data_IF_711030308397
#
_entry.id   IF_711030308397
#
_cell.length_a   1.000
_cell.length_b   1.000
_cell.length_c   1.000
_cell.angle_alpha   90.00
_cell.angle_beta   90.00
_cell.angle_gamma   90.00
#
_symmetry.space_group_name_H-M   'P 1'
#
loop_
_entity.id
_entity.type
_entity.pdbx_description
1 polymer ?
#
# COMPACT_ATOMS: atom_id res chain seq x y z
N UNK A 1 -26.92 18.19 -0.09
CA UNK A 1 -27.60 18.41 -1.13
C UNK A 1 -28.16 16.65 -1.09
N UNK A 2 -29.14 16.82 -1.19
CA UNK A 2 -29.89 15.32 -1.74
C UNK A 2 -29.81 15.03 -3.15
N UNK A 3 -29.16 14.16 -3.59
CA UNK A 3 -29.24 13.44 -5.12
C UNK A 3 -30.02 12.88 -4.99
N UNK A 4 -30.87 12.89 -5.92
CA UNK A 4 -32.17 11.90 -6.23
C UNK A 4 -31.14 10.63 -7.06
N UNK A 5 -31.80 9.65 -5.85
CA UNK A 5 -32.36 8.19 -6.14
C UNK A 5 -32.41 7.66 -7.59
N UNK A 6 -31.73 7.99 -8.75
CA UNK A 6 -32.45 7.65 -9.78
C UNK A 6 -31.99 6.31 -10.51
N UNK A 7 -32.92 5.41 -10.64
CA UNK A 7 -32.19 4.12 -11.06
C UNK A 7 -30.92 3.91 -11.85
N UNK A 8 -30.44 4.74 -12.89
CA UNK A 8 -29.03 4.44 -13.96
C UNK A 8 -28.38 4.83 -13.10
N UNK A 9 -28.16 5.78 -11.98
CA UNK A 9 -26.75 6.32 -11.11
C UNK A 9 -26.66 5.25 -9.93
N UNK A 10 -27.54 4.79 -9.70
CA UNK A 10 -27.48 3.12 -8.93
C UNK A 10 -26.91 1.95 -9.71
N UNK A 11 -27.46 1.73 -10.96
CA UNK A 11 -26.81 0.58 -11.18
C UNK A 11 -25.50 1.21 -12.23
N UNK A 12 -24.81 2.59 -12.35
CA UNK A 12 -23.76 2.71 -12.49
C UNK A 12 -22.64 2.48 -11.24
N UNK A 13 -23.41 2.80 -10.36
CA UNK A 13 -22.09 2.45 -8.82
C UNK A 13 -22.21 1.23 -8.64
N UNK A 14 -23.16 0.32 -8.75
CA UNK A 14 -22.76 -1.19 -8.86
C UNK A 14 -22.14 -1.73 -9.41
N UNK A 15 -22.06 -1.23 -11.22
CA UNK A 15 -21.36 -1.81 -12.21
C UNK A 15 -19.90 -1.22 -11.85
N UNK A 16 -19.62 0.02 -11.54
CA UNK A 16 -18.04 0.22 -10.80
C UNK A 16 -18.31 -0.52 -9.74
N UNK A 17 -18.50 -0.57 -8.97
CA UNK A 17 -18.24 -1.58 -7.33
C UNK A 17 -17.81 -2.68 -7.82
N UNK A 18 -18.43 -3.50 -8.87
CA UNK A 18 -18.18 -4.57 -9.41
C UNK A 18 -17.13 -4.91 -10.31
N UNK A 19 -16.63 -3.71 -10.75
CA UNK A 19 -15.39 -4.11 -11.37
C UNK A 19 -13.88 -3.15 -10.42
N UNK A 20 -14.37 -2.66 -9.33
CA UNK A 20 -13.60 -2.86 -8.56
C UNK A 20 -12.84 -3.80 -7.65
N UNK A 21 -13.83 -4.54 -7.29
CA UNK A 21 -14.06 -6.14 -6.71
C UNK A 21 -13.31 -6.65 -7.78
N UNK A 22 -13.21 -7.13 -9.05
CA UNK A 22 -12.86 -7.68 -10.12
C UNK A 22 -11.35 -7.76 -10.23
N UNK A 23 -10.88 -6.38 -10.14
CA UNK A 23 -9.26 -5.60 -10.45
C UNK A 23 -8.64 -6.18 -9.06
N UNK A 24 -9.29 -5.78 -7.32
CA UNK A 24 -8.57 -6.18 -6.51
C UNK A 24 -8.32 -7.59 -6.12
N UNK A 25 -9.61 -8.40 -6.38
CA UNK A 25 -9.57 -9.68 -6.53
C UNK A 25 -8.09 -10.50 -7.13
N UNK A 26 -7.67 -9.60 -8.39
CA UNK A 26 -6.58 -10.33 -9.04
C UNK A 26 -4.57 -9.55 -8.04
N UNK A 27 -5.12 -8.71 -7.33
CA UNK A 27 -3.92 -8.53 -7.03
C UNK A 27 -3.46 -9.44 -5.94
N UNK A 28 -2.06 -10.00 -6.18
CA UNK A 28 -1.09 -10.29 -5.59
C UNK A 28 -1.08 -9.99 -4.02
N UNK A 29 -1.96 -10.83 -3.26
CA UNK A 29 -1.37 -10.39 -1.88
C UNK A 29 0.08 -10.95 -1.46
N UNK A 30 1.26 -9.95 -0.95
CA UNK A 30 2.43 -10.41 -0.41
C UNK A 30 2.21 -10.94 0.86
N UNK A 31 2.79 -11.87 1.32
CA UNK A 31 2.86 -12.54 3.10
C UNK A 31 4.21 -11.45 3.44
N UNK A 32 4.26 -11.45 4.72
CA UNK A 32 5.04 -11.26 5.83
C UNK A 32 6.04 -12.46 5.85
N UNK A 33 6.92 -12.51 5.26
CA UNK A 33 7.61 -13.93 5.45
C UNK A 33 9.05 -13.63 6.18
N UNK A 34 9.46 -14.67 6.37
CA UNK A 34 10.44 -14.92 7.34
C UNK A 34 11.95 -13.99 6.74
N UNK A 35 12.09 -13.81 5.54
CA UNK A 35 13.04 -12.70 5.14
C UNK A 35 12.04 -11.28 5.45
N UNK A 36 11.06 -11.22 5.30
CA UNK A 36 10.33 -9.59 5.77
C UNK A 36 11.02 -9.75 7.31
N UNK A 37 10.55 -10.62 7.92
CA UNK A 37 10.30 -10.28 9.56
C UNK A 37 12.03 -9.85 10.03
N UNK A 38 13.13 -10.75 9.17
CA UNK A 38 14.80 -10.23 9.24
C UNK A 38 14.54 -8.80 9.22
N UNK A 39 14.45 -8.21 8.11
CA UNK A 39 14.51 -6.50 7.82
C UNK A 39 14.01 -6.14 8.65
N UNK A 40 12.83 -6.57 8.95
CA UNK A 40 11.77 -5.82 9.93
C UNK A 40 12.62 -5.79 11.51
N UNK A 41 13.22 -6.70 12.08
CA UNK A 41 14.11 -6.61 12.79
C UNK A 41 15.55 -5.69 12.71
N UNK A 42 16.01 -5.40 11.94
CA UNK A 42 16.87 -5.01 11.32
C UNK A 42 16.59 -3.20 11.51
N UNK A 43 15.58 -2.78 10.75
CA UNK A 43 15.22 -1.47 10.59
C UNK A 43 14.17 -1.30 12.01
N UNK A 44 14.00 -2.19 13.00
CA UNK A 44 13.89 -1.73 14.22
C UNK A 44 15.25 -1.54 15.43
N UNK A 45 15.66 -2.37 15.12
CA UNK A 45 17.26 -2.23 15.28
C UNK A 45 17.89 -0.73 15.27
N UNK A 46 18.05 -0.29 14.32
CA UNK A 46 18.26 1.18 13.55
C UNK A 46 17.20 2.22 14.15
N UNK A 47 16.16 2.04 15.23
CA UNK A 47 15.62 2.66 15.64
C UNK A 47 15.00 3.88 14.51
N UNK A 48 14.03 3.04 13.40
CA UNK A 48 13.69 3.92 12.56
C UNK A 48 12.18 4.42 12.80
N UNK A 49 12.21 5.89 12.59
CA UNK A 49 10.86 6.21 13.46
C UNK A 49 9.62 6.56 12.35
N UNK A 50 8.95 5.27 12.32
CA UNK A 50 8.04 5.19 11.50
C UNK A 50 7.15 4.33 12.50
N UNK A 51 5.68 4.23 12.08
CA UNK A 51 4.56 3.32 12.64
C UNK A 51 4.78 1.88 11.85
N UNK A 52 4.70 0.86 12.97
CA UNK A 52 4.55 -0.49 13.17
C UNK A 52 4.00 -0.89 11.97
N UNK A 53 2.89 -0.74 11.04
CA UNK A 53 2.72 -1.33 9.86
C UNK A 53 3.20 -0.55 8.77
N UNK A 54 3.86 0.05 8.43
CA UNK A 54 4.28 0.87 7.39
C UNK A 54 6.30 0.39 7.52
N UNK A 55 6.30 0.06 9.01
CA UNK A 55 7.62 -0.65 9.13
C UNK A 55 7.60 -1.82 7.84
N UNK A 56 6.93 -2.85 8.94
CA UNK A 56 6.37 -4.17 7.85
C UNK A 56 6.02 -3.63 6.32
N UNK A 57 5.26 -2.96 6.11
CA UNK A 57 5.13 -3.35 4.18
C UNK A 57 6.44 -2.44 3.95
N UNK A 58 7.03 -1.43 4.36
CA UNK A 58 9.05 -1.17 4.01
C UNK A 58 9.46 -2.90 3.96
N UNK A 59 9.54 -3.38 5.06
CA UNK A 59 10.09 -4.99 4.88
C UNK A 59 9.66 -5.69 4.03
N UNK A 60 8.59 -5.74 3.73
CA UNK A 60 7.84 -6.88 2.50
C UNK A 60 8.30 -6.73 1.67
N UNK A 61 8.79 -4.90 0.77
CA UNK A 61 9.64 -4.38 -0.14
C UNK A 61 10.87 -4.41 -0.29
N UNK A 62 11.54 -4.56 0.74
CA UNK A 62 13.07 -4.55 0.76
C UNK A 62 13.58 -6.03 0.61
N UNK A 63 12.77 -6.97 1.03
CA UNK A 63 12.64 -8.57 0.98
C UNK A 63 12.53 -9.01 -0.01
N UNK A 64 11.64 -8.06 -1.06
CA UNK A 64 11.43 -8.87 -2.38
C UNK A 64 11.96 -7.67 -3.48
N UNK A 65 12.48 -6.85 -2.92
CA UNK A 65 13.51 -5.93 -4.01
C UNK A 65 12.92 -5.20 -5.09
N UNK A 66 11.46 -4.68 -4.31
CA UNK A 66 10.35 -4.09 -5.16
C UNK A 66 10.31 -2.35 -4.51
N UNK A 67 9.52 -1.42 -5.22
CA UNK A 67 9.19 -0.17 -5.18
C UNK A 67 8.24 -0.22 -4.86
N UNK A 68 7.71 0.57 -3.38
CA UNK A 68 6.56 0.91 -3.25
C UNK A 68 5.73 2.43 -3.66
N UNK A 69 4.85 2.22 -4.13
CA UNK A 69 4.17 3.31 -4.62
C UNK A 69 3.55 3.62 -3.53
N UNK A 70 3.21 5.33 -2.70
CA UNK A 70 2.68 5.75 -1.50
C UNK A 70 2.33 7.46 -1.94
N UNK A 71 0.99 7.85 -1.44
CA UNK A 71 1.31 9.09 -1.02
C UNK A 71 1.99 9.87 0.25
N UNK A 72 2.12 8.73 1.17
CA UNK A 72 2.94 8.85 1.92
C UNK A 72 4.70 9.49 1.99
N UNK A 73 5.21 10.22 1.58
CA UNK A 73 6.63 10.02 1.13
C UNK A 73 7.37 10.19 2.28
N UNK A 74 6.65 11.29 3.44
CA UNK A 74 7.60 12.37 4.75
C UNK A 74 7.87 10.46 5.61
N UNK A 75 6.87 9.55 5.64
CA UNK A 75 7.28 8.41 6.42
C UNK A 75 8.16 7.73 5.57
N UNK A 76 7.74 6.95 5.07
CA UNK A 76 8.57 6.57 4.13
C UNK A 76 9.93 6.99 3.18
N UNK A 77 10.05 8.26 3.64
CA UNK A 77 11.72 8.57 3.05
C UNK A 77 12.21 8.85 4.71
N UNK A 78 11.83 8.22 5.72
CA UNK A 78 12.77 7.99 7.14
C UNK A 78 13.77 6.17 6.94
N UNK A 79 13.30 5.86 5.91
CA UNK A 79 13.68 4.16 5.78
C UNK A 79 14.92 4.19 4.70
N UNK A 80 15.99 3.60 5.53
CA UNK A 80 17.37 3.69 5.03
C UNK A 80 17.29 3.01 3.67
N UNK A 81 18.04 3.31 2.84
CA UNK A 81 18.06 2.19 1.46
C UNK A 81 16.46 1.67 1.05
N UNK A 82 15.58 2.50 1.45
CA UNK A 82 14.12 2.19 0.63
C UNK A 82 13.82 3.08 -0.84
N UNK A 83 13.51 2.17 -1.73
CA UNK A 83 13.06 2.62 -2.99
C UNK A 83 10.95 2.90 -2.85
N UNK A 84 10.81 4.21 -3.21
CA UNK A 84 9.34 4.65 -3.25
C UNK A 84 9.46 5.45 -4.45
N UNK A 85 7.87 5.71 -4.82
CA UNK A 85 7.36 6.42 -5.80
C UNK A 85 6.02 7.18 -5.53
N UNK A 86 5.62 8.48 -5.53
CA UNK A 86 4.87 8.74 -5.10
C UNK A 86 3.51 9.12 -6.52
N UNK A 87 2.66 8.30 -5.99
CA UNK A 87 1.55 7.91 -6.69
C UNK A 87 0.26 9.27 -7.32
N UNK A 88 1.28 10.54 -6.54
CA UNK A 88 0.30 11.77 -7.15
C UNK A 88 1.05 13.01 -7.74
N UNK A 89 2.35 12.44 -8.28
CA UNK A 89 3.39 12.94 -9.51
C UNK A 89 3.76 11.85 -10.73
N UNK A 90 2.98 10.80 -10.73
CA UNK A 90 3.55 9.79 -11.65
C UNK A 90 1.93 9.66 -12.56
#
# INVERSE_FOLDING_TARGET
MSRSKNSSSLVRGYSELAGVITTFARAQVLAFSDAAAEVYDELKAQKVRVGTMDLRIASIVIANQMTLLTKNTVDFSRIPNFTFADWTIV
#
